data_IF_753150713864
#
_entry.id   IF_753150713864
#
_cell.length_a   1.000
_cell.length_b   1.000
_cell.length_c   1.000
_cell.angle_alpha   90.00
_cell.angle_beta   90.00
_cell.angle_gamma   90.00
#
_symmetry.space_group_name_H-M   'P 1'
#
loop_
_entity.id
_entity.type
_entity.pdbx_description
1 polymer ?
#
# COMPACT_ATOMS: atom_id res chain seq x y z
N UNK A 1 10.32 -8.88 11.45
CA UNK A 1 9.36 -7.83 11.08
C UNK A 1 7.86 -7.95 11.62
N UNK A 2 7.25 -6.97 11.63
CA UNK A 2 6.20 -6.72 11.84
C UNK A 2 4.96 -7.61 11.51
N UNK A 3 4.40 -8.20 12.12
CA UNK A 3 3.15 -9.50 11.59
C UNK A 3 2.34 -8.04 11.30
N UNK A 4 1.71 -8.83 9.51
CA UNK A 4 0.15 -7.95 9.64
C UNK A 4 -0.90 -8.30 10.44
N UNK A 5 -1.51 -7.29 10.71
CA UNK A 5 -3.10 -7.45 11.58
C UNK A 5 -4.25 -6.79 10.43
N UNK A 6 -4.72 -7.93 10.99
CA UNK A 6 -6.14 -7.53 9.82
C UNK A 6 -7.38 -8.46 9.94
N UNK A 7 -8.42 -8.06 10.11
CA UNK A 7 -9.82 -8.90 10.04
C UNK A 7 -10.33 -9.14 8.72
N UNK A 8 -11.23 -9.87 8.91
CA UNK A 8 -12.70 -10.31 7.52
C UNK A 8 -13.48 -9.44 7.46
N UNK A 9 -13.78 -8.51 6.90
CA UNK A 9 -14.54 -7.60 6.44
C UNK A 9 -16.14 -8.02 5.80
N UNK A 10 -15.48 -8.56 4.45
CA UNK A 10 -16.76 -9.52 3.92
C UNK A 10 -16.08 -10.17 2.83
N UNK A 11 -16.29 -11.18 2.03
CA UNK A 11 -15.46 -11.94 1.25
C UNK A 11 -15.66 -10.77 -0.38
N UNK A 12 -14.83 -10.64 -1.30
CA UNK A 12 -13.01 -11.16 -0.82
C UNK A 12 -12.21 -10.19 0.17
N UNK A 13 -13.12 -9.35 0.98
CA UNK A 13 -12.16 -8.30 1.25
C UNK A 13 -11.70 -8.33 2.56
N UNK A 14 -10.89 -8.34 3.24
CA UNK A 14 -10.31 -7.68 4.34
C UNK A 14 -9.63 -6.10 4.77
N UNK A 15 -9.93 -5.61 5.72
CA UNK A 15 -9.08 -4.58 7.02
C UNK A 15 -8.36 -4.29 7.56
N UNK A 16 -7.18 -3.78 7.68
CA UNK A 16 -5.90 -3.65 8.34
C UNK A 16 -6.77 -2.97 9.81
N UNK A 17 -6.61 -3.69 11.17
CA UNK A 17 -6.29 -3.15 12.48
C UNK A 17 -5.94 -2.49 13.05
N UNK A 18 -4.87 -2.05 12.37
CA UNK A 18 -3.42 -1.93 12.80
C UNK A 18 -2.60 -1.79 11.79
N UNK A 19 -1.71 -0.42 11.81
CA UNK A 19 -0.93 0.52 11.34
C UNK A 19 0.05 -0.53 10.28
N UNK A 20 0.83 -0.96 9.33
CA UNK A 20 1.67 -2.13 8.61
C UNK A 20 2.90 -0.77 8.25
N UNK A 21 3.67 -1.25 9.10
CA UNK A 21 5.37 -0.70 8.24
C UNK A 21 6.17 -1.83 7.88
N UNK A 22 7.05 -1.22 6.36
CA UNK A 22 7.94 -1.69 6.47
C UNK A 22 8.85 -1.12 6.11
N UNK A 23 9.93 -1.12 6.54
CA UNK A 23 11.39 -0.61 6.67
C UNK A 23 12.00 -1.40 5.27
N UNK A 24 12.82 -0.01 4.54
CA UNK A 24 13.28 -0.16 3.39
C UNK A 24 14.52 0.75 3.22
N UNK A 25 15.79 0.35 2.36
CA UNK A 25 16.27 1.54 1.81
C UNK A 25 15.72 1.35 0.19
N UNK A 26 16.29 3.11 -0.49
CA UNK A 26 16.46 2.48 -2.18
C UNK A 26 17.79 1.53 -2.72
N UNK A 27 18.72 1.34 -2.07
CA UNK A 27 19.96 0.31 -2.34
C UNK A 27 19.07 -0.83 -2.10
N UNK A 28 18.52 -1.21 -1.09
CA UNK A 28 18.07 -2.73 -0.84
C UNK A 28 16.67 -3.14 -1.42
N UNK A 29 16.04 -2.24 -1.87
CA UNK A 29 14.66 -2.29 -3.05
C UNK A 29 15.19 -2.60 -4.61
N UNK A 30 15.75 -1.66 -5.03
CA UNK A 30 16.73 -2.08 -6.39
C UNK A 30 17.56 -2.90 -6.29
N UNK A 31 18.35 -3.04 -5.93
CA UNK A 31 20.24 -4.18 -5.40
C UNK A 31 20.08 -4.56 -7.39
N UNK A 32 19.61 -5.51 -7.71
CA UNK A 32 19.84 -6.04 -9.18
C UNK A 32 19.14 -5.01 -10.25
N UNK A 33 18.25 -4.19 -10.42
CA UNK A 33 17.20 -3.67 -10.87
C UNK A 33 18.11 -2.08 -11.28
N UNK A 34 17.57 -1.85 -12.62
CA UNK A 34 18.16 -0.50 -12.96
C UNK A 34 16.68 0.32 -12.30
N UNK A 35 17.40 1.97 -12.03
CA UNK A 35 16.40 3.03 -11.76
C UNK A 35 16.49 3.84 -10.38
N UNK A 36 17.64 3.11 -9.81
CA UNK A 36 18.35 3.58 -8.30
C UNK A 36 18.56 5.06 -8.66
N UNK A 37 19.11 5.43 -9.35
CA UNK A 37 19.77 6.52 -9.61
C UNK A 37 18.96 7.44 -10.00
N UNK A 38 17.49 7.05 -11.11
CA UNK A 38 16.91 8.23 -11.40
C UNK A 38 15.99 8.76 -10.11
N UNK A 39 15.27 7.45 -8.75
CA UNK A 39 14.99 7.47 -7.71
C UNK A 39 15.63 8.20 -6.20
N UNK A 40 17.01 8.45 -6.54
CA UNK A 40 17.57 8.80 -5.87
C UNK A 40 17.55 10.15 -6.22
N UNK A 41 17.59 10.47 -7.66
CA UNK A 41 17.40 11.99 -7.72
C UNK A 41 15.82 12.68 -7.62
N UNK A 42 15.24 11.94 -8.15
CA UNK A 42 13.21 12.54 -7.51
C UNK A 42 12.80 12.53 -6.06
N UNK A 43 13.43 11.58 -5.25
CA UNK A 43 13.17 11.79 -4.08
C UNK A 43 14.29 12.76 -3.16
N UNK A 44 15.43 13.10 -3.55
CA UNK A 44 16.27 13.66 -3.02
C UNK A 44 16.57 12.65 -1.76
N UNK A 45 17.11 11.85 -1.95
CA UNK A 45 17.43 10.78 -0.06
C UNK A 45 18.27 10.62 -1.34
N UNK A 46 19.59 9.92 0.30
CA UNK A 46 20.70 8.90 -0.04
C UNK A 46 19.77 7.63 -0.32
N UNK A 47 20.82 6.41 -0.89
CA UNK A 47 19.61 5.65 -1.19
C UNK A 47 19.99 4.72 -0.15
N UNK A 48 20.93 4.73 0.78
CA UNK A 48 21.11 3.70 2.33
C UNK A 48 19.94 4.80 3.06
N UNK A 49 19.96 5.24 3.14
CA UNK A 49 18.46 6.35 4.17
C UNK A 49 17.58 5.28 4.69
N UNK A 50 17.42 4.74 5.54
CA UNK A 50 16.21 3.98 6.32
C UNK A 50 15.12 4.97 6.12
N UNK A 51 13.67 4.21 5.08
CA UNK A 51 12.79 4.22 5.01
C UNK A 51 11.90 3.86 5.26
N UNK A 52 10.44 4.01 6.13
CA UNK A 52 9.21 3.07 5.74
C UNK A 52 7.88 3.31 4.94
N UNK A 53 7.73 2.12 4.58
CA UNK A 53 6.25 1.84 3.51
C UNK A 53 5.21 1.94 4.84
N UNK A 54 4.60 2.93 4.81
CA UNK A 54 3.08 2.67 5.70
C UNK A 54 2.11 2.59 5.33
N UNK A 55 1.25 1.20 5.70
CA UNK A 55 -0.31 0.52 5.10
C UNK A 55 -1.03 1.66 6.34
N UNK A 56 -2.03 2.13 6.01
CA UNK A 56 -2.84 2.77 7.16
C UNK A 56 -3.90 1.56 7.92
N UNK A 57 -3.97 1.68 9.17
CA UNK A 57 -5.35 1.04 9.30
C UNK A 57 -6.32 1.30 9.22
N UNK A 58 -7.48 0.23 8.80
CA UNK A 58 -8.69 0.37 7.83
C UNK A 58 -8.44 0.27 6.29
N UNK A 59 -6.85 0.10 6.12
CA UNK A 59 -7.09 0.05 4.22
C UNK A 59 -7.71 -1.26 4.05
N UNK A 60 -8.27 -1.47 3.13
CA UNK A 60 -9.06 -2.82 2.29
C UNK A 60 -8.41 -3.10 1.58
N UNK A 61 -8.51 -4.52 1.84
CA UNK A 61 -7.69 -5.75 0.60
C UNK A 61 -8.01 -6.79 0.19
N UNK A 62 -8.12 -7.81 -0.79
CA UNK A 62 -7.78 -8.84 -0.96
C UNK A 62 -6.76 -9.68 -1.35
N UNK A 63 -6.02 -9.15 -0.51
CA UNK A 63 -4.50 -9.88 0.10
C UNK A 63 -3.75 -10.38 -1.60
N UNK A 64 -3.48 -11.48 -1.96
CA UNK A 64 -3.33 -11.53 -2.81
C UNK A 64 -4.39 -11.77 -3.78
N UNK A 65 -4.60 -11.22 -4.73
CA UNK A 65 -5.65 -11.42 -5.95
C UNK A 65 -5.10 -12.64 -6.75
N UNK A 66 -5.35 -13.93 -6.19
CA UNK A 66 -5.26 -15.35 -6.96
C UNK A 66 -6.24 -16.07 -7.40
N UNK A 67 -5.70 -16.49 -8.57
CA UNK A 67 -7.07 -16.97 -9.71
C UNK A 67 -7.64 -18.52 -8.58
N UNK A 68 -9.31 -19.00 -8.92
CA UNK A 68 -9.51 -19.65 -8.05
C UNK A 68 -8.62 -20.97 -8.07
N UNK A 69 -8.69 -21.56 -9.24
CA UNK A 69 -7.65 -22.57 -9.82
C UNK A 69 -6.71 -22.79 -8.88
N UNK A 70 -5.75 -21.77 -8.43
CA UNK A 70 -4.46 -22.04 -8.24
C UNK A 70 -4.46 -21.87 -6.39
N UNK A 71 -5.64 -21.24 -5.53
CA UNK A 71 -6.27 -21.33 -4.49
C UNK A 71 -5.84 -22.72 -3.40
N UNK A 72 -6.10 -24.18 -3.43
CA UNK A 72 -5.59 -24.75 -3.42
C UNK A 72 -4.04 -25.07 -2.86
N UNK A 73 -3.72 -24.08 -3.25
CA UNK A 73 -1.60 -24.25 -3.35
C UNK A 73 -1.29 -23.00 -2.37
N UNK A 74 -2.32 -22.28 -3.48
CA UNK A 74 -1.76 -20.66 -3.17
C UNK A 74 -2.79 -19.75 -2.50
N UNK A 75 -2.90 -19.47 -0.96
CA UNK A 75 -4.31 -19.10 -0.43
C UNK A 75 -3.92 -17.33 -0.49
N UNK A 76 -5.00 -16.99 -0.50
CA UNK A 76 -4.74 -15.31 -0.46
C UNK A 76 -4.26 -14.36 0.40
N UNK A 77 -4.21 -15.19 1.64
CA UNK A 77 -3.57 -15.10 3.12
C UNK A 77 -2.51 -15.64 3.27
N UNK A 78 -1.69 -16.27 2.49
CA UNK A 78 -0.61 -16.78 2.53
C UNK A 78 0.50 -16.02 2.93
N UNK A 79 1.90 -16.57 3.14
CA UNK A 79 3.43 -16.11 3.89
C UNK A 79 3.64 -14.35 3.26
N UNK A 80 2.69 -14.51 1.93
CA UNK A 80 3.07 -13.19 1.05
C UNK A 80 1.91 -12.35 1.45
N UNK A 81 0.61 -11.99 2.45
CA UNK A 81 -0.22 -11.56 2.78
C UNK A 81 0.55 -10.10 2.65
N UNK A 82 1.21 -9.74 3.98
CA UNK A 82 1.77 -8.82 3.89
C UNK A 82 2.35 -7.60 2.68
N UNK A 83 3.18 -8.05 2.22
CA UNK A 83 3.78 -7.92 0.58
C UNK A 83 2.43 -7.31 -0.55
N UNK A 84 1.40 -8.21 -0.47
CA UNK A 84 0.16 -8.09 -1.17
C UNK A 84 -0.72 -7.17 -0.76
N UNK A 85 -1.11 -6.96 0.92
CA UNK A 85 -1.20 -5.36 1.22
C UNK A 85 -0.10 -4.39 1.19
N UNK A 86 1.05 -4.22 0.88
CA UNK A 86 1.76 -3.32 0.48
C UNK A 86 1.20 -2.72 -1.10
N UNK A 87 1.27 -3.72 -1.95
CA UNK A 87 1.17 -3.52 -3.62
C UNK A 87 -0.08 -3.01 -3.49
N UNK A 88 -1.08 -3.69 -3.03
CA UNK A 88 -2.54 -3.18 -3.00
C UNK A 88 -2.81 -2.10 -3.10
N UNK A 89 -1.75 -1.08 -2.12
CA UNK A 89 -2.19 0.19 -1.73
C UNK A 89 -1.76 0.67 -2.88
N UNK A 90 -0.15 0.60 -3.09
CA UNK A 90 0.40 1.01 -4.25
C UNK A 90 -0.76 1.06 -5.62
N UNK A 91 -1.23 0.07 -5.62
CA UNK A 91 -2.43 0.41 -6.73
C UNK A 91 -3.63 0.67 -6.36
N UNK A 92 -3.73 1.35 -5.09
CA UNK A 92 -5.29 1.92 -5.11
C UNK A 92 -4.72 3.67 -5.42
N UNK A 93 -3.23 3.57 -5.73
CA UNK A 93 -3.07 5.49 -6.42
C UNK A 93 -3.45 5.93 -7.36
N UNK A 94 -4.31 6.75 -7.34
CA UNK A 94 -4.86 7.54 -8.60
C UNK A 94 -3.82 8.37 -9.45
N UNK A 95 -3.94 8.52 -10.34
CA UNK A 95 -3.30 9.13 -11.57
C UNK A 95 -3.02 10.81 -11.21
N UNK A 96 -4.47 11.22 -10.82
CA UNK A 96 -5.16 12.97 -10.87
C UNK A 96 -4.95 13.13 -8.89
N UNK A 97 -3.50 13.38 -8.85
CA UNK A 97 -2.69 13.25 -7.51
C UNK A 97 -2.91 15.44 -7.58
N UNK A 98 -3.22 15.39 -6.15
CA UNK A 98 -2.81 17.14 -5.35
C UNK A 98 -1.35 16.98 -5.33
N UNK A 99 -1.11 18.57 -4.88
CA UNK A 99 -0.08 18.73 -4.50
C UNK A 99 0.60 17.68 -3.51
N UNK A 100 2.01 17.08 -3.47
CA UNK A 100 3.18 16.73 -2.95
C UNK A 100 3.84 17.56 -2.22
N UNK A 101 4.14 17.41 -0.42
CA UNK A 101 5.11 18.30 -0.29
C UNK A 101 6.38 18.05 -0.92
N UNK A 102 7.29 18.97 -1.35
CA UNK A 102 8.50 18.85 -1.32
C UNK A 102 9.77 18.86 -0.35
N UNK A 103 9.14 17.19 -0.03
CA UNK A 103 10.04 16.72 0.99
C UNK A 103 10.47 15.25 0.51
N UNK A 104 11.18 14.34 1.43
CA UNK A 104 11.22 13.39 0.63
C UNK A 104 10.47 12.57 0.80
N UNK A 105 9.31 12.28 1.49
CA UNK A 105 8.28 11.60 1.70
C UNK A 105 7.01 11.85 0.39
N UNK A 106 7.00 12.92 -0.09
CA UNK A 106 6.58 13.75 -0.62
C UNK A 106 7.01 13.56 -2.21
N UNK A 107 8.27 13.88 -2.45
CA UNK A 107 8.74 13.64 -3.52
C UNK A 107 8.59 11.96 -3.95
N UNK A 108 8.93 11.48 -3.12
CA UNK A 108 9.28 9.51 -3.17
C UNK A 108 7.84 9.29 -3.78
N UNK A 109 6.98 9.63 -3.24
CA UNK A 109 5.50 9.22 -3.01
C UNK A 109 4.70 9.55 -4.52
N UNK A 110 5.31 11.20 -5.02
CA UNK A 110 5.04 11.28 -6.20
C UNK A 110 5.76 10.12 -7.03
N UNK A 111 6.70 10.36 -7.20
CA UNK A 111 7.65 9.39 -8.28
C UNK A 111 7.30 7.50 -7.76
N UNK A 112 7.23 6.81 -7.09
CA UNK A 112 6.56 5.96 -7.51
C UNK A 112 5.64 5.38 -7.99
N UNK A 113 5.71 4.63 -9.18
CA UNK A 113 4.93 3.85 -10.24
C UNK A 113 4.88 2.17 -10.19
N UNK A 114 4.30 1.87 -11.27
CA UNK A 114 3.95 0.27 -11.34
C UNK A 114 5.39 -0.48 -10.92
N UNK A 115 6.24 -0.18 -11.45
CA UNK A 115 7.46 -0.86 -11.42
C UNK A 115 8.06 -1.12 -10.12
N UNK A 116 7.83 0.03 -9.05
CA UNK A 116 8.52 0.37 -7.92
C UNK A 116 7.54 -0.28 -7.15
N UNK A 117 6.22 0.15 -7.06
CA UNK A 117 5.21 -1.24 -6.57
C UNK A 117 5.92 -3.15 -6.38
N UNK A 118 5.55 -3.55 -7.73
CA UNK A 118 6.13 -4.82 -8.23
C UNK A 118 7.26 -4.93 -7.18
N UNK A 119 8.37 -4.40 -7.60
CA UNK A 119 9.60 -4.33 -6.74
C UNK A 119 9.68 -4.55 -5.30
N UNK A 120 8.56 -3.49 -4.65
CA UNK A 120 8.56 -3.54 -3.69
C UNK A 120 7.81 -4.68 -3.10
N UNK A 121 6.81 -5.42 -3.61
CA UNK A 121 6.25 -6.59 -3.40
C UNK A 121 7.40 -7.56 -3.81
N UNK A 122 8.15 -7.64 -4.11
CA UNK A 122 9.03 -8.88 -4.26
C UNK A 122 9.93 -8.92 -2.69
N UNK A 123 10.27 -7.64 -2.44
CA UNK A 123 11.53 -7.50 -1.81
C UNK A 123 10.07 -7.34 0.07
N UNK A 124 9.40 -7.34 -0.28
CA UNK A 124 8.70 -7.55 1.20
C UNK A 124 8.54 -8.97 1.19
N UNK A 125 7.93 -10.20 0.09
CA UNK A 125 7.90 -11.49 0.15
C UNK A 125 9.48 -11.89 0.71
N UNK A 126 10.33 -11.63 0.25
CA UNK A 126 11.90 -11.73 0.20
C UNK A 126 12.29 -11.98 1.83
N UNK A 127 12.26 -10.66 2.42
CA UNK A 127 12.07 -10.71 3.94
C UNK A 127 11.35 -11.15 4.59
N UNK A 128 9.99 -11.64 4.29
CA UNK A 128 9.46 -12.57 4.85
C UNK A 128 9.60 -14.37 4.90
N UNK A 129 10.65 -13.93 4.15
CA UNK A 129 11.32 -15.78 3.83
C UNK A 129 10.46 -16.77 3.27
N UNK A 130 9.96 -15.90 2.15
CA UNK A 130 9.18 -16.80 1.00
C UNK A 130 9.75 -17.21 -0.04
N UNK A 131 9.96 -18.27 -0.22
CA UNK A 131 10.50 -19.11 -1.41
C UNK A 131 10.65 -18.19 -2.54
N UNK A 132 12.34 -18.79 -3.16
CA UNK A 132 12.75 -17.81 -4.35
C UNK A 132 11.67 -18.24 -5.33
N UNK A 133 11.13 -19.21 -5.74
CA UNK A 133 10.39 -19.79 -6.89
C UNK A 133 9.10 -19.00 -6.88
N UNK A 134 8.71 -18.95 -5.67
CA UNK A 134 6.94 -18.17 -5.51
C UNK A 134 7.11 -16.83 -5.57
N UNK A 135 8.13 -16.60 -5.21
CA UNK A 135 8.32 -14.82 -5.15
C UNK A 135 8.36 -14.00 -6.48
N UNK A 136 9.48 -14.78 -7.12
CA UNK A 136 9.50 -14.67 -8.57
C UNK A 136 8.52 -14.72 -9.65
N UNK A 137 7.97 -16.21 -9.16
CA UNK A 137 6.41 -16.45 -9.99
C UNK A 137 5.64 -15.17 -9.84
N UNK A 138 5.32 -14.74 -8.82
CA UNK A 138 4.41 -13.31 -7.95
C UNK A 138 4.63 -12.43 -8.57
N UNK A 139 5.97 -11.65 -8.64
CA UNK A 139 6.52 -10.24 -9.31
C UNK A 139 6.44 -10.86 -10.60
N UNK A 140 6.64 -11.62 -11.61
CA UNK A 140 6.39 -12.00 -12.51
C UNK A 140 5.07 -11.85 -13.42
N UNK A 141 4.52 -12.03 -12.82
CA UNK A 141 2.80 -12.12 -12.66
C UNK A 141 2.33 -10.73 -12.38
N UNK A 142 2.42 -10.31 -11.29
CA UNK A 142 2.02 -8.60 -11.25
C UNK A 142 2.89 -7.80 -12.13
N UNK A 143 4.10 -8.08 -12.66
CA UNK A 143 5.17 -7.18 -13.50
C UNK A 143 4.63 -7.29 -15.09
N UNK A 144 4.18 -7.75 -15.45
CA UNK A 144 3.72 -8.15 -16.77
C UNK A 144 2.02 -8.30 -16.94
N UNK A 145 1.00 -8.60 -16.08
CA UNK A 145 0.11 -8.21 -15.78
C UNK A 145 -0.78 -7.73 -15.11
N UNK A 146 -0.11 -7.10 -14.23
CA UNK A 146 -0.44 -6.35 -13.70
C UNK A 146 -1.04 -4.90 -14.34
N UNK A 147 -0.70 -4.27 -15.38
CA UNK A 147 -1.32 -3.25 -15.82
C UNK A 147 -2.64 -2.65 -15.41
N UNK A 148 -3.74 -3.95 -16.04
CA UNK A 148 -4.95 -3.45 -16.30
C UNK A 148 -5.22 -3.08 -14.65
N UNK A 149 -5.23 -3.95 -13.32
CA UNK A 149 -5.24 -3.28 -12.46
C UNK A 149 -5.20 -2.22 -11.53
N UNK A 150 -3.62 -1.97 -12.20
CA UNK A 150 -3.05 -0.72 -12.00
C UNK A 150 -3.69 0.56 -12.39
N UNK A 151 -3.81 0.61 -13.50
CA UNK A 151 -4.92 1.73 -13.92
C UNK A 151 -6.17 1.76 -13.69
N UNK A 152 -6.77 0.62 -13.16
CA UNK A 152 -8.31 1.01 -12.79
C UNK A 152 -8.57 1.65 -12.08
N UNK A 153 -9.82 2.25 -12.09
CA UNK A 153 -10.43 3.68 -11.62
C UNK A 153 -11.11 2.83 -10.37
N UNK A 154 -11.25 1.62 -10.16
CA UNK A 154 -11.83 0.85 -9.04
C UNK A 154 -13.47 0.79 -8.50
N UNK A 155 -14.08 1.58 -9.65
CA UNK A 155 -15.42 2.25 -10.05
C UNK A 155 -16.55 1.31 -9.86
N UNK A 156 -16.23 0.07 -10.02
CA UNK A 156 -16.88 -1.05 -9.82
C UNK A 156 -16.96 -1.95 -8.40
N UNK A 157 -15.69 -1.31 -7.61
CA UNK A 157 -15.35 -1.79 -6.18
C UNK A 157 -16.43 -1.50 -5.20
N UNK A 158 -17.55 -2.49 -4.70
CA UNK A 158 -18.07 -2.56 -3.77
C UNK A 158 -17.90 -3.64 -2.70
N UNK A 159 -17.70 -2.57 -1.19
CA UNK A 159 -18.03 -2.94 -0.32
C UNK A 159 -18.68 -2.83 1.06
N UNK A 160 -18.66 -3.33 1.94
CA UNK A 160 -19.72 -2.86 3.56
C UNK A 160 -18.64 -1.73 3.89
N UNK A 161 -19.43 -0.44 4.15
CA UNK A 161 -18.76 0.36 5.44
C UNK A 161 -19.58 0.41 6.47
N UNK A 162 -18.72 0.40 8.02
CA UNK A 162 -18.92 0.32 8.92
C UNK A 162 -19.57 1.55 9.56
N UNK A 163 -18.83 2.86 8.73
CA UNK A 163 -18.86 3.76 9.47
C UNK A 163 -19.58 5.01 7.79
N UNK A 164 -21.03 5.29 7.96
CA UNK A 164 -21.70 6.31 6.79
C UNK A 164 -21.26 7.51 6.28
N UNK A 165 -20.07 8.31 7.41
CA UNK A 165 -19.39 9.73 6.88
C UNK A 165 -18.21 9.34 6.48
N UNK A 166 -17.31 9.89 5.54
CA UNK A 166 -16.16 9.74 5.19
C UNK A 166 -16.36 11.19 5.23
N UNK A 167 -14.86 11.62 5.68
CA UNK A 167 -13.73 12.89 5.36
C UNK A 167 -13.04 12.85 4.25
N UNK A 168 -13.35 13.95 3.62
CA UNK A 168 -12.38 13.97 2.25
C UNK A 168 -11.27 14.91 2.35
N UNK A 169 -9.75 14.53 2.49
CA UNK A 169 -8.81 15.55 2.71
C UNK A 169 -8.71 15.97 1.05
N UNK A 170 -8.41 17.28 1.48
CA UNK A 170 -7.89 18.37 0.01
C UNK A 170 -6.10 18.07 0.09
N UNK A 171 -5.52 17.08 0.44
CA UNK A 171 -4.17 16.41 0.17
C UNK A 171 -3.74 15.21 -0.15
N UNK A 172 -2.76 14.92 -0.79
CA UNK A 172 -2.30 13.41 -0.89
C UNK A 172 -1.99 12.64 0.54
N UNK A 173 -2.35 11.32 0.07
CA UNK A 173 -1.70 10.35 1.64
C UNK A 173 -0.13 10.19 1.01
N UNK A 174 0.38 10.30 1.95
CA UNK A 174 2.36 9.77 1.88
C UNK A 174 2.06 8.44 2.03
N UNK A 175 2.77 7.78 1.15
CA UNK A 175 3.05 6.43 1.20
C UNK A 175 4.39 5.81 2.25
N UNK A 176 5.52 6.89 2.01
CA UNK A 176 6.60 6.53 2.42
C UNK A 176 6.94 7.61 3.68
N UNK A 177 7.53 7.60 5.02
CA UNK A 177 8.20 8.19 5.88
C UNK A 177 9.65 7.98 5.89
N UNK A 178 10.31 8.95 6.69
CA UNK A 178 11.80 9.28 6.89
C UNK A 178 11.77 8.63 8.24
N UNK A 179 10.54 8.57 9.13
CA UNK A 179 10.62 7.34 10.44
C UNK A 179 9.17 6.92 10.73
N UNK A 180 9.50 5.92 11.48
CA UNK A 180 8.02 4.97 11.85
C UNK A 180 6.89 6.04 12.55
N UNK A 181 5.68 6.62 11.88
CA UNK A 181 4.95 7.53 12.56
C UNK A 181 3.81 6.43 12.14
N UNK A 182 2.20 6.91 12.86
CA UNK A 182 1.35 6.54 12.62
C UNK A 182 0.34 7.20 11.40
N UNK A 183 0.01 6.52 10.70
CA UNK A 183 -0.41 6.50 8.95
C UNK A 183 -1.37 7.39 8.64
N UNK A 184 -2.02 7.85 9.53
CA UNK A 184 -2.75 8.55 9.78
C UNK A 184 -3.75 9.32 11.23
N UNK A 185 -3.21 10.35 11.62
CA UNK A 185 -3.11 10.98 12.48
C UNK A 185 -4.72 10.41 13.54
N UNK A 186 -4.81 10.39 14.74
CA UNK A 186 -6.24 9.80 15.12
C UNK A 186 -6.88 11.01 15.30
N UNK A 187 -6.67 12.46 15.19
CA UNK A 187 -7.82 13.26 15.45
C UNK A 187 -8.04 13.42 13.99
N UNK A 188 -7.55 12.66 12.85
CA UNK A 188 -7.81 12.67 11.63
C UNK A 188 -8.88 11.78 10.91
N UNK A 189 -9.57 10.69 11.83
CA UNK A 189 -10.66 9.68 12.23
C UNK A 189 -11.25 9.96 12.77
N UNK A 190 -11.80 11.05 13.41
CA UNK A 190 -12.83 12.08 13.95
C UNK A 190 -13.61 12.79 13.26
N UNK A 191 -14.73 12.74 13.95
CA UNK A 191 -15.26 14.19 13.28
C UNK A 191 -15.24 15.58 14.27
N UNK A 192 -14.44 16.43 14.04
CA UNK A 192 -14.30 17.20 14.94
C UNK A 192 -15.72 17.94 15.56
N UNK A 193 -17.11 17.72 15.09
CA UNK A 193 -18.08 18.38 15.63
C UNK A 193 -19.19 17.40 16.87
N UNK A 194 -18.70 16.40 16.66
CA UNK A 194 -19.27 15.22 17.18
C UNK A 194 -18.77 14.38 17.84
N UNK A 195 -17.32 13.81 17.54
CA UNK A 195 -16.40 13.09 18.09
C UNK A 195 -16.17 11.98 17.20
N UNK A 196 -17.32 11.64 16.31
CA UNK A 196 -18.12 10.05 15.86
C UNK A 196 -16.59 9.79 14.86
N UNK A 197 -16.68 8.47 14.91
CA UNK A 197 -15.41 8.18 13.57
C UNK A 197 -15.78 8.32 12.15
N UNK A 198 -14.85 8.24 11.48
CA UNK A 198 -15.42 8.63 9.92
C UNK A 198 -14.10 7.76 9.30
N UNK A 199 -14.85 7.47 7.83
CA UNK A 199 -13.41 7.03 7.26
C UNK A 199 -12.76 8.19 6.32
N UNK A 200 -11.63 8.20 6.17
CA UNK A 200 -10.66 9.13 5.38
C UNK A 200 -10.35 8.52 4.23
N UNK A 201 -11.06 10.39 3.24
CA UNK A 201 -10.97 9.86 2.22
C UNK A 201 -9.43 10.93 1.58
N UNK A 202 -8.23 10.26 0.60
CA UNK A 202 -6.95 11.04 0.01
C UNK A 202 -7.80 11.82 -0.93
N UNK A 203 -6.65 12.51 -1.83
CA UNK A 203 -7.35 13.10 -3.01
C UNK A 203 -6.62 11.48 -4.07
N UNK A 204 -5.30 11.11 -3.71
CA UNK A 204 -4.60 10.21 -4.42
C UNK A 204 -4.83 9.13 -4.16
N UNK A 205 -6.08 8.52 -3.66
CA UNK A 205 -6.45 7.15 -3.07
C UNK A 205 -7.75 7.15 -3.82
N UNK A 206 -8.11 5.45 -4.66
CA UNK A 206 -9.19 5.44 -5.40
C UNK A 206 -10.45 4.88 -4.02
N UNK A 207 -10.14 4.81 -2.85
CA UNK A 207 -10.82 3.99 -2.23
C UNK A 207 -10.72 4.67 -0.46
N UNK A 208 -11.55 5.13 -0.06
CA UNK A 208 -11.15 5.87 1.77
C UNK A 208 -10.90 4.89 2.03
N UNK A 209 -10.04 5.15 3.45
CA UNK A 209 -9.64 4.41 4.98
C UNK A 209 -10.43 3.90 5.50
N UNK A 210 -10.76 3.17 6.11
CA UNK A 210 -12.02 2.80 6.59
C UNK A 210 -11.78 3.31 8.14
N UNK A 211 -12.87 3.87 9.16
CA UNK A 211 -13.22 3.32 10.31
C UNK A 211 -12.66 1.76 10.10
N UNK A 212 -11.99 1.59 11.56
CA UNK A 212 -11.43 0.29 11.69
C UNK A 212 -13.02 -0.71 12.24
N UNK A 213 -13.18 -1.79 11.60
CA UNK A 213 -14.61 -2.04 11.96
C UNK A 213 -14.69 -2.31 13.81
#
# INVERSE_FOLDING_TARGET
MEALKYKLLEKPWFILTDDFHFEFTLRSLYREHTGMDAMVALAGVHPDTPLWVTVPKGFVTDLASIPEALRPILHPDGPWAAAACVHDLFYQKCSSVGFYPVTVEGNLSRACDKTFADLMFLRIMEALGVDTFIRKSFYHAVHEFGWPSYVDDNSTVVYSRPVEKTLSYNRNYLFFRTSRTLAIPEHERVDITNGQPVNVQYLNIKRAFLTAP
#
